data_IF_379405180038
#
_entry.id   IF_379405180038
#
_cell.length_a   1.000
_cell.length_b   1.000
_cell.length_c   1.000
_cell.angle_alpha   90.00
_cell.angle_beta   90.00
_cell.angle_gamma   90.00
#
_symmetry.space_group_name_H-M   'P 1'
#
loop_
_entity.id
_entity.type
_entity.pdbx_description
1 polymer ?
#
# COMPACT_ATOMS: atom_id res chain seq x y z
N UNK A 1 -2.55 4.82 17.33
CA UNK A 1 -1.41 3.92 16.45
C UNK A 1 -1.85 3.89 15.15
N UNK A 2 -3.31 3.07 14.99
CA UNK A 2 -3.58 2.59 13.31
C UNK A 2 -3.33 4.01 12.48
N UNK A 3 -4.30 4.84 13.11
CA UNK A 3 -4.58 6.18 12.33
C UNK A 3 -2.99 6.39 12.27
N UNK A 4 -2.36 6.95 12.96
CA UNK A 4 -0.93 7.15 12.75
C UNK A 4 -0.27 6.90 11.76
N UNK A 5 -0.14 5.27 11.72
CA UNK A 5 0.37 4.49 10.78
C UNK A 5 -0.29 4.76 9.26
N UNK A 6 -1.26 5.24 9.16
CA UNK A 6 -1.96 5.13 8.07
C UNK A 6 -1.61 6.92 7.26
N UNK A 7 -1.84 7.39 7.94
CA UNK A 7 -1.66 9.01 8.00
C UNK A 7 0.10 9.21 7.45
N UNK A 8 0.55 8.68 8.01
CA UNK A 8 1.91 8.64 7.77
C UNK A 8 2.23 8.36 6.09
N UNK A 9 1.51 7.02 5.92
CA UNK A 9 1.79 6.48 4.56
C UNK A 9 1.02 7.22 3.38
N UNK A 10 -0.22 7.87 3.63
CA UNK A 10 -0.89 8.78 3.14
C UNK A 10 0.33 9.95 2.85
N UNK A 11 0.90 10.69 3.28
CA UNK A 11 1.50 11.81 3.35
C UNK A 11 3.12 11.46 2.84
N UNK A 12 3.34 10.07 2.93
CA UNK A 12 4.60 9.74 1.74
C UNK A 12 3.72 9.16 0.33
N UNK A 13 2.63 8.77 0.28
CA UNK A 13 2.23 8.75 -1.00
C UNK A 13 1.87 9.80 -1.86
N UNK A 14 1.28 10.73 -0.93
CA UNK A 14 1.02 11.85 -1.44
C UNK A 14 2.34 12.74 -2.05
N UNK A 15 3.19 12.97 -1.44
CA UNK A 15 4.46 12.95 -1.69
C UNK A 15 5.16 12.52 -3.20
N UNK A 16 5.03 11.12 -2.85
CA UNK A 16 5.76 10.07 -3.86
C UNK A 16 4.91 10.49 -5.63
N UNK A 17 3.43 10.90 -4.84
CA UNK A 17 3.03 10.88 -6.62
C UNK A 17 3.60 12.18 -7.07
N UNK A 18 3.92 13.27 -6.02
CA UNK A 18 4.55 14.52 -6.26
C UNK A 18 6.00 14.55 -7.41
N UNK A 19 6.17 13.31 -7.53
CA UNK A 19 8.02 13.08 -7.72
C UNK A 19 8.76 13.55 -6.82
N UNK A 20 8.58 13.93 -4.76
CA UNK A 20 9.20 14.30 -4.09
C UNK A 20 9.96 13.11 -3.13
N UNK A 21 9.49 12.01 -3.67
CA UNK A 21 9.86 10.54 -2.83
C UNK A 21 10.47 9.70 -3.83
N UNK A 22 11.73 9.43 -3.71
CA UNK A 22 12.54 8.30 -4.37
C UNK A 22 11.43 7.31 -4.64
N UNK A 23 11.60 6.97 -5.60
CA UNK A 23 10.47 5.46 -6.53
C UNK A 23 11.39 4.61 -5.85
N UNK A 24 12.50 4.21 -5.50
CA UNK A 24 13.10 2.71 -5.08
C UNK A 24 12.92 2.96 -3.72
N UNK A 25 12.75 4.16 -2.68
CA UNK A 25 12.49 4.34 -1.59
C UNK A 25 11.24 4.39 -1.11
N UNK A 26 10.28 4.81 -2.21
CA UNK A 26 8.65 4.27 -1.54
C UNK A 26 8.53 2.82 -1.99
N UNK A 27 8.77 2.23 -2.98
CA UNK A 27 9.10 0.86 -3.13
C UNK A 27 9.17 0.09 -2.13
N UNK A 28 10.40 0.50 -1.34
CA UNK A 28 11.00 -0.40 -0.37
C UNK A 28 10.13 0.06 1.20
N UNK A 29 9.82 0.95 1.02
CA UNK A 29 8.36 1.39 2.07
C UNK A 29 7.21 0.60 2.15
N UNK A 30 6.69 0.42 1.11
CA UNK A 30 5.29 -0.32 0.80
C UNK A 30 5.80 -1.68 0.80
N UNK A 31 6.88 -2.18 0.34
CA UNK A 31 6.71 -3.31 0.63
C UNK A 31 6.96 -4.31 1.42
N UNK A 32 7.77 -3.45 2.19
CA UNK A 32 8.42 -3.63 4.10
C UNK A 32 6.92 -3.75 4.69
N UNK A 33 6.26 -2.61 4.03
CA UNK A 33 4.64 -2.57 5.29
C UNK A 33 3.71 -2.68 4.82
N UNK A 34 3.74 -3.63 4.06
CA UNK A 34 2.42 -4.13 2.94
C UNK A 34 1.39 -5.14 3.28
N UNK A 35 1.84 -5.64 5.35
CA UNK A 35 1.61 -6.82 5.64
C UNK A 35 0.94 -6.16 6.56
N UNK A 36 0.98 -5.01 7.15
CA UNK A 36 0.21 -3.98 8.33
C UNK A 36 -0.72 -3.68 7.98
N UNK A 37 -1.26 -3.47 6.62
CA UNK A 37 -2.39 -3.15 6.31
C UNK A 37 -3.48 -4.03 6.31
N UNK A 38 -2.74 -5.21 6.35
CA UNK A 38 -3.82 -6.23 6.20
C UNK A 38 -4.21 -6.66 7.89
N UNK A 39 -3.25 -6.23 8.39
CA UNK A 39 -3.31 -6.65 10.39
C UNK A 39 -4.62 -6.21 10.92
N UNK A 40 -5.05 -7.33 11.39
CA UNK A 40 -6.44 -6.84 12.21
C UNK A 40 -6.96 -5.47 12.78
N UNK A 41 -5.91 -4.88 13.06
CA UNK A 41 -5.98 -3.50 13.67
C UNK A 41 -5.64 -2.41 12.87
N UNK A 42 -4.50 -2.62 11.64
CA UNK A 42 -4.70 -1.31 11.17
C UNK A 42 -5.84 -1.13 10.09
N UNK A 43 -6.48 -2.48 9.00
CA UNK A 43 -7.34 -3.09 8.43
C UNK A 43 -8.72 -2.10 8.44
N UNK A 44 -9.17 -2.20 9.95
CA UNK A 44 -10.78 -1.73 9.53
C UNK A 44 -10.10 0.02 9.92
N UNK A 45 -9.47 0.30 10.29
CA UNK A 45 -9.21 1.97 10.40
C UNK A 45 -9.27 1.97 9.38
N UNK A 46 -8.42 1.78 8.43
CA UNK A 46 -8.12 2.08 7.12
C UNK A 46 -9.29 1.89 6.15
N UNK A 47 -10.17 0.68 5.86
CA UNK A 47 -11.35 0.88 5.66
C UNK A 47 -12.37 1.80 6.02
N UNK A 48 -12.37 2.58 7.11
CA UNK A 48 -12.77 3.39 7.84
C UNK A 48 -12.88 4.87 7.11
N UNK A 49 -11.68 4.96 6.63
CA UNK A 49 -11.30 6.13 6.19
C UNK A 49 -11.88 6.89 4.78
N UNK A 50 -12.33 8.06 4.94
CA UNK A 50 -13.35 8.19 3.91
C UNK A 50 -12.24 9.13 2.92
N UNK A 51 -11.60 9.95 3.51
CA UNK A 51 -10.74 10.67 2.63
C UNK A 51 -10.34 10.08 0.79
N UNK A 52 -10.02 11.09 0.13
CA UNK A 52 -9.94 11.09 -1.22
C UNK A 52 -8.78 10.16 -1.30
N UNK A 53 -7.63 10.84 -0.61
CA UNK A 53 -6.54 10.35 -1.00
C UNK A 53 -6.08 9.04 0.26
N UNK A 54 -6.54 8.71 0.92
CA UNK A 54 -6.67 7.10 1.37
C UNK A 54 -7.49 6.61 0.08
N UNK A 55 -8.37 6.42 -0.34
CA UNK A 55 -9.16 6.18 -1.52
C UNK A 55 -8.13 5.86 -2.57
N UNK A 56 -7.49 6.38 -2.63
CA UNK A 56 -6.41 6.31 -3.75
C UNK A 56 -5.37 5.22 -2.97
N UNK A 57 -4.70 5.69 -1.66
CA UNK A 57 -3.71 4.66 -1.11
C UNK A 57 -4.21 3.09 -0.87
N UNK A 58 -5.88 3.07 -1.10
CA UNK A 58 -6.00 1.78 -0.96
C UNK A 58 -6.55 0.84 -2.31
N UNK A 59 -6.80 1.66 -2.87
CA UNK A 59 -6.02 1.18 -4.42
C UNK A 59 -4.93 0.49 -5.11
N UNK A 60 -4.13 1.68 -4.66
CA UNK A 60 -2.38 1.48 -4.79
C UNK A 60 -2.08 0.47 -4.12
N UNK A 61 -2.63 0.30 -2.77
CA UNK A 61 -1.92 -1.09 -2.17
C UNK A 61 -2.61 -2.39 -2.81
N UNK A 62 -3.58 -2.09 -2.92
CA UNK A 62 -4.43 -3.86 -3.68
C UNK A 62 -3.81 -3.91 -4.58
N UNK A 63 -3.45 -2.99 -5.62
CA UNK A 63 -2.49 -3.11 -6.39
C UNK A 63 -1.43 -3.95 -6.43
N UNK A 64 -0.93 -3.20 -5.52
CA UNK A 64 0.70 -4.13 -5.03
C UNK A 64 0.59 -5.55 -4.93
N UNK A 65 -0.50 -5.38 -3.71
CA UNK A 65 -0.68 -6.96 -2.84
C UNK A 65 -0.83 -7.85 -4.23
N UNK A 66 -2.29 -7.45 -5.34
CA UNK A 66 -2.36 -8.35 -6.20
C UNK A 66 -1.28 -8.49 -7.14
N UNK A 67 -0.49 -7.69 -7.16
CA UNK A 67 0.80 -8.05 -8.05
C UNK A 67 1.77 -8.88 -7.58
N UNK A 68 1.94 -8.53 -6.34
CA UNK A 68 2.50 -9.62 -5.31
C UNK A 68 2.12 -10.82 -5.29
N UNK A 69 0.68 -11.13 -5.57
CA UNK A 69 0.02 -12.57 -5.37
C UNK A 69 0.22 -12.84 -6.65
N UNK A 70 -0.17 -12.18 -7.90
CA UNK A 70 0.14 -12.67 -9.28
C UNK A 70 2.17 -13.50 -9.55
N UNK A 71 2.44 -12.44 -9.37
CA UNK A 71 4.19 -12.64 -9.25
C UNK A 71 4.44 -13.47 -8.78
N UNK A 72 3.78 -14.54 -7.55
CA UNK A 72 4.38 -15.57 -7.52
C UNK A 72 4.93 -16.64 -8.03
N UNK A 73 5.74 -17.30 -8.07
CA UNK A 73 5.78 -18.46 -8.95
C UNK A 73 4.94 -19.28 -9.53
N UNK A 74 4.21 -19.83 -8.90
CA UNK A 74 2.83 -20.54 -9.30
C UNK A 74 1.90 -19.73 -10.65
N UNK A 75 1.72 -18.52 -9.96
CA UNK A 75 0.84 -17.52 -10.39
C UNK A 75 1.48 -17.18 -11.85
N UNK A 76 2.53 -17.20 -11.77
CA UNK A 76 3.60 -16.88 -13.13
C UNK A 76 3.79 -17.84 -13.90
N UNK A 77 3.90 -19.67 -13.61
CA UNK A 77 3.81 -20.14 -14.64
C UNK A 77 2.21 -20.84 -14.57
N UNK A 78 1.63 -20.43 -14.17
CA UNK A 78 0.20 -20.27 -14.97
C UNK A 78 -0.23 -19.34 -16.19
N UNK A 79 0.46 -18.62 -15.94
CA UNK A 79 0.55 -17.14 -16.72
C UNK A 79 1.11 -17.38 -17.47
N UNK A 80 1.38 -17.42 -17.19
CA UNK A 80 1.58 -17.59 -17.00
C UNK A 80 1.52 -17.71 -17.12
#
# INVERSE_FOLDING_TARGET
LASAFIFGHEILFHLYRKGQVDEALWDNIITNNLQWFGNDMIRPVLEARAGKLTKELRAYIRGVDGNATIGSPSSLLATD
#
